data_IF_068091492613
#
_entry.id   IF_068091492613
#
_cell.length_a   1.000
_cell.length_b   1.000
_cell.length_c   1.000
_cell.angle_alpha   90.00
_cell.angle_beta   90.00
_cell.angle_gamma   90.00
#
_symmetry.space_group_name_H-M   'P 1'
#
loop_
_entity.id
_entity.type
_entity.pdbx_description
1 polymer ?
#
# COMPACT_ATOMS: atom_id res chain seq x y z
N UNK A 1 -7.99 -20.91 14.06
CA UNK A 1 -8.88 -19.98 13.63
C UNK A 1 -9.23 -18.88 14.09
N UNK A 2 -8.97 -17.75 14.74
CA UNK A 2 -9.68 -16.74 15.22
C UNK A 2 -10.28 -16.44 14.04
N UNK A 3 -11.62 -16.30 13.66
CA UNK A 3 -12.67 -15.84 13.42
C UNK A 3 -13.21 -14.21 13.76
N UNK A 4 -12.29 -13.21 13.02
CA UNK A 4 -12.67 -11.90 13.31
C UNK A 4 -13.96 -11.70 12.04
N UNK A 5 -14.96 -11.26 12.58
CA UNK A 5 -16.17 -10.62 12.21
C UNK A 5 -16.58 -9.36 11.64
N UNK A 6 -16.26 -9.01 10.86
CA UNK A 6 -16.42 -7.65 10.04
C UNK A 6 -18.13 -7.05 10.10
N UNK A 7 -18.21 -5.98 11.00
CA UNK A 7 -19.76 -5.29 10.88
C UNK A 7 -20.73 -5.19 9.39
N UNK A 8 -20.30 -5.73 8.39
CA UNK A 8 -20.95 -5.68 6.97
C UNK A 8 -20.63 -6.47 6.08
N UNK A 9 -20.04 -8.14 6.57
CA UNK A 9 -20.22 -8.81 5.83
C UNK A 9 -19.73 -10.15 6.23
N UNK A 10 -20.20 -11.85 5.65
CA UNK A 10 -20.31 -12.91 6.33
C UNK A 10 -18.66 -13.46 6.04
N UNK A 11 -18.22 -12.93 4.87
CA UNK A 11 -16.55 -13.30 4.42
C UNK A 11 -15.89 -13.37 5.76
N UNK A 12 -15.15 -14.43 6.30
CA UNK A 12 -13.86 -14.87 6.90
C UNK A 12 -12.88 -13.35 6.53
N UNK A 13 -12.60 -13.04 7.60
CA UNK A 13 -11.37 -11.85 7.79
C UNK A 13 -9.85 -12.64 7.15
N UNK A 14 -9.52 -12.97 6.34
CA UNK A 14 -8.29 -13.38 5.74
C UNK A 14 -7.40 -13.07 6.54
N UNK A 15 -6.59 -13.59 7.21
CA UNK A 15 -5.17 -13.61 7.91
C UNK A 15 -3.71 -14.14 7.19
N UNK A 16 -2.72 -13.26 6.70
CA UNK A 16 -1.83 -13.56 5.73
C UNK A 16 -0.40 -14.02 7.13
N UNK A 17 0.68 -15.00 7.08
CA UNK A 17 1.66 -15.72 7.69
C UNK A 17 2.78 -15.01 6.54
N UNK A 18 3.86 -14.32 7.72
CA UNK A 18 5.25 -14.57 7.98
C UNK A 18 5.49 -15.82 7.61
N UNK A 19 6.79 -16.40 6.40
CA UNK A 19 7.52 -17.90 6.61
C UNK A 19 8.76 -17.02 6.62
N UNK A 20 9.83 -17.75 7.26
CA UNK A 20 11.08 -17.69 7.04
C UNK A 20 11.60 -16.19 6.89
N UNK A 21 11.13 -15.22 7.50
CA UNK A 21 11.57 -13.88 7.47
C UNK A 21 10.87 -13.32 6.28
N UNK A 22 9.90 -13.66 5.50
CA UNK A 22 9.44 -13.39 4.37
C UNK A 22 7.83 -13.34 4.39
N UNK A 23 7.13 -12.18 3.75
CA UNK A 23 5.54 -12.04 4.25
C UNK A 23 5.28 -11.45 2.80
N UNK A 24 3.89 -11.63 1.99
CA UNK A 24 4.00 -11.21 0.57
C UNK A 24 2.07 -10.89 0.70
N UNK A 25 1.59 -10.28 0.35
CA UNK A 25 0.13 -9.85 0.36
C UNK A 25 -0.29 -9.17 -0.78
N UNK A 26 -1.42 -9.37 -1.39
CA UNK A 26 -2.31 -8.98 -2.77
C UNK A 26 -2.63 -7.82 -2.01
N UNK A 27 -2.75 -6.68 -2.41
CA UNK A 27 -3.21 -5.43 -2.11
C UNK A 27 -4.70 -5.27 -1.98
N UNK A 28 -5.66 -6.05 -3.07
CA UNK A 28 -6.76 -5.83 -2.37
C UNK A 28 -7.75 -6.71 -1.68
N UNK A 29 -6.93 -7.94 -0.93
CA UNK A 29 -6.99 -8.81 0.12
C UNK A 29 -7.01 -7.97 1.37
N UNK A 30 -6.87 -6.31 1.53
CA UNK A 30 -8.02 -6.06 3.03
C UNK A 30 -8.33 -6.80 3.03
N UNK A 31 -8.64 -6.66 4.85
CA UNK A 31 -9.09 -6.90 5.86
C UNK A 31 -10.73 -6.06 6.03
N UNK A 32 -9.97 -4.79 6.05
CA UNK A 32 -10.83 -3.30 6.56
C UNK A 32 -10.12 -2.20 5.67
N UNK A 33 -11.45 -0.89 5.32
CA UNK A 33 -10.74 0.23 5.31
C UNK A 33 -11.57 1.12 5.97
N UNK A 34 -10.92 2.54 6.31
CA UNK A 34 -11.20 3.45 7.02
C UNK A 34 -11.37 4.96 6.78
N UNK A 35 -11.81 5.99 7.37
CA UNK A 35 -11.10 7.30 7.06
C UNK A 35 -11.50 7.82 5.36
N UNK A 36 -12.28 6.88 4.87
CA UNK A 36 -12.53 6.72 3.29
C UNK A 36 -13.70 7.62 2.88
N UNK A 37 -14.18 8.74 3.46
CA UNK A 37 -14.92 9.84 2.96
C UNK A 37 -14.73 10.87 2.15
N UNK A 38 -13.70 10.82 2.01
CA UNK A 38 -12.85 12.34 1.21
C UNK A 38 -12.39 11.79 -0.19
N UNK A 39 -11.76 10.60 0.13
CA UNK A 39 -10.67 9.32 -0.76
C UNK A 39 -11.22 8.28 -0.34
N UNK A 40 -11.08 7.71 -1.28
CA UNK A 40 -11.41 5.88 -1.00
C UNK A 40 -10.17 5.15 -1.81
N UNK A 41 -10.39 3.83 -1.22
CA UNK A 41 -9.71 2.72 -2.27
C UNK A 41 -10.59 1.79 -2.71
N UNK A 42 -10.63 1.91 -4.38
CA UNK A 42 -11.25 1.14 -5.61
C UNK A 42 -10.62 0.09 -5.63
N UNK A 43 -11.20 -1.72 -5.75
CA UNK A 43 -10.66 -2.50 -6.89
C UNK A 43 -11.05 -2.27 -7.93
N UNK A 44 -9.93 -2.23 -8.77
CA UNK A 44 -9.70 -1.89 -10.18
C UNK A 44 -9.25 -3.33 -10.82
N UNK A 45 -10.48 -3.98 -11.83
CA UNK A 45 -10.12 -5.38 -12.36
C UNK A 45 -9.40 -5.09 -13.86
N UNK A 46 -9.35 -5.99 -15.05
CA UNK A 46 -9.50 -5.17 -15.95
C UNK A 46 -10.70 -4.80 -16.76
N UNK A 47 -12.31 -5.32 -16.04
CA UNK A 47 -13.32 -5.28 -16.54
C UNK A 47 -13.83 -3.17 -15.93
N UNK A 48 -13.04 -2.75 -14.81
CA UNK A 48 -13.15 -1.81 -14.27
C UNK A 48 -13.43 -0.15 -15.63
N UNK A 49 -14.50 0.48 -15.23
CA UNK A 49 -14.87 1.84 -16.18
C UNK A 49 -13.80 2.62 -15.61
N UNK A 50 -12.66 3.34 -15.51
CA UNK A 50 -11.61 3.93 -15.12
C UNK A 50 -12.67 6.02 -15.21
N UNK A 51 -13.25 5.99 -16.47
CA UNK A 51 -14.10 7.16 -16.51
C UNK A 51 -15.38 6.97 -15.41
N UNK A 52 -15.81 5.93 -15.15
CA UNK A 52 -16.86 5.83 -14.06
C UNK A 52 -16.31 6.18 -12.63
N UNK A 53 -14.91 6.47 -12.34
CA UNK A 53 -14.35 6.42 -10.66
C UNK A 53 -13.43 7.52 -10.66
N UNK A 54 -13.89 8.54 -11.75
CA UNK A 54 -12.70 9.91 -12.15
C UNK A 54 -11.27 9.50 -12.00
N UNK A 55 -10.86 8.76 -12.65
CA UNK A 55 -9.44 8.15 -12.84
C UNK A 55 -9.16 8.18 -14.23
N UNK A 56 -8.24 9.93 -14.26
CA UNK A 56 -7.61 10.30 -15.69
C UNK A 56 -6.51 8.83 -16.18
N UNK A 57 -5.89 8.00 -15.70
CA UNK A 57 -4.57 7.53 -15.30
C UNK A 57 -4.84 6.14 -16.11
N UNK A 58 -6.38 5.65 -16.35
CA UNK A 58 -6.90 4.75 -17.14
C UNK A 58 -6.39 2.97 -16.71
N UNK A 59 -6.95 2.12 -16.99
CA UNK A 59 -6.58 0.86 -16.56
C UNK A 59 -5.37 0.06 -16.34
N UNK A 60 -4.63 0.16 -15.27
CA UNK A 60 -3.47 -0.77 -15.41
C UNK A 60 -3.55 -2.62 -14.91
N UNK A 61 -4.64 -3.07 -14.92
CA UNK A 61 -4.84 -4.41 -13.94
C UNK A 61 -3.99 -5.54 -15.01
N UNK A 62 -4.22 -5.49 -15.96
CA UNK A 62 -3.10 -6.68 -16.82
C UNK A 62 -1.86 -6.57 -16.64
N UNK A 63 -1.16 -5.94 -15.66
CA UNK A 63 0.10 -5.89 -15.26
C UNK A 63 0.11 -6.29 -13.60
N UNK A 64 -1.01 -6.31 -13.31
CA UNK A 64 -1.08 -6.42 -11.73
C UNK A 64 -0.96 -8.05 -11.51
N UNK A 65 -0.59 -8.82 -10.34
CA UNK A 65 -0.47 -9.78 -9.88
C UNK A 65 -1.16 -10.57 -10.10
N UNK A 66 -2.46 -10.35 -9.33
CA UNK A 66 -3.99 -10.97 -9.72
C UNK A 66 -4.58 -10.57 -10.87
N UNK A 67 -4.13 -9.73 -11.92
CA UNK A 67 -5.24 -8.80 -12.44
C UNK A 67 -5.81 -8.28 -12.27
N UNK A 68 -5.83 -7.42 -10.86
CA UNK A 68 -6.27 -6.56 -10.23
C UNK A 68 -5.74 -5.82 -9.44
N UNK A 69 -5.92 -4.20 -8.88
CA UNK A 69 -4.90 -3.62 -8.02
C UNK A 69 -6.12 -2.66 -7.31
N UNK A 70 -5.24 -1.48 -6.35
CA UNK A 70 -6.08 -1.13 -5.73
C UNK A 70 -5.79 0.42 -5.82
N UNK A 71 -6.84 1.37 -6.07
CA UNK A 71 -6.41 2.73 -6.52
C UNK A 71 -7.46 3.65 -5.82
N UNK A 72 -6.81 4.94 -5.23
CA UNK A 72 -7.13 6.22 -4.13
C UNK A 72 -7.78 6.72 -5.43
N UNK A 73 -9.16 6.88 -5.03
CA UNK A 73 -10.09 8.07 -6.07
C UNK A 73 -11.14 8.41 -4.84
N UNK A 74 -11.65 9.86 -5.82
CA UNK A 74 -11.37 10.23 -7.17
C UNK A 74 -9.50 11.02 -7.34
N UNK A 75 -9.12 10.54 -8.32
CA UNK A 75 -7.78 10.88 -8.90
C UNK A 75 -7.92 12.69 -8.93
N UNK A 76 -7.64 13.62 -8.59
CA UNK A 76 -7.43 15.20 -8.54
C UNK A 76 -6.19 15.95 -8.88
N UNK A 77 -5.02 14.96 -8.89
CA UNK A 77 -3.84 16.04 -8.56
C UNK A 77 -2.54 14.86 -9.59
N UNK A 78 -3.02 14.24 -10.98
CA UNK A 78 -1.91 13.59 -11.95
C UNK A 78 -0.62 14.85 -11.93
N UNK A 79 -0.74 15.72 -11.90
CA UNK A 79 0.77 16.39 -11.94
C UNK A 79 0.50 17.74 -11.50
N UNK A 80 1.74 18.30 -11.80
CA UNK A 80 2.10 19.27 -10.80
C UNK A 80 1.74 20.45 -11.35
N UNK A 81 0.10 20.77 -12.47
CA UNK A 81 -0.08 21.76 -12.85
C UNK A 81 -1.88 21.53 -11.90
N UNK A 82 -1.93 20.28 -11.17
CA UNK A 82 -3.23 20.35 -10.53
C UNK A 82 -3.01 20.43 -8.98
N UNK A 83 -4.15 21.31 -8.52
CA UNK A 83 -3.72 21.98 -7.23
C UNK A 83 -3.48 21.22 -6.01
N UNK A 84 -2.52 21.28 -5.52
CA UNK A 84 -2.18 20.63 -3.95
C UNK A 84 -3.29 20.99 -2.86
N UNK A 85 -3.96 19.89 -2.61
CA UNK A 85 -5.09 20.37 -1.56
C UNK A 85 -4.96 19.36 -0.40
N UNK A 86 -4.06 19.76 1.09
CA UNK A 86 -3.88 19.06 1.99
C UNK A 86 -4.92 18.74 2.57
N UNK A 87 -5.26 17.67 2.93
CA UNK A 87 -6.41 16.86 3.85
C UNK A 87 -7.65 16.76 2.56
N UNK A 88 -7.38 16.61 1.08
CA UNK A 88 -7.89 16.02 0.44
C UNK A 88 -7.43 15.14 -0.44
N UNK A 89 -6.20 16.03 -1.40
CA UNK A 89 -5.90 15.04 -3.09
C UNK A 89 -4.62 14.99 -2.43
N UNK A 90 -3.77 15.52 -1.08
CA UNK A 90 -2.92 14.90 -0.05
C UNK A 90 -2.93 15.28 1.11
N UNK A 91 -2.17 13.97 2.10
CA UNK A 91 -1.86 13.89 3.49
C UNK A 91 -0.45 13.44 3.81
N UNK A 92 0.39 14.85 4.27
CA UNK A 92 1.74 14.20 4.73
C UNK A 92 1.83 13.63 5.64
N UNK A 93 0.47 13.81 6.89
CA UNK A 93 0.24 13.42 8.12
C UNK A 93 -0.28 11.60 7.68
N UNK A 94 0.83 10.69 8.38
CA UNK A 94 0.13 9.19 8.35
C UNK A 94 -0.99 8.96 9.07
N UNK A 95 -1.76 7.94 8.74
CA UNK A 95 -3.17 7.50 9.23
C UNK A 95 -4.38 8.26 9.33
N UNK A 96 -4.55 9.62 8.61
CA UNK A 96 -5.47 10.72 8.25
C UNK A 96 -6.55 10.37 7.48
N UNK A 97 -6.17 9.43 6.01
CA UNK A 97 -6.67 9.27 4.69
C UNK A 97 -6.85 7.97 3.77
N UNK A 98 -8.06 7.15 3.79
CA UNK A 98 -7.89 6.28 3.13
C UNK A 98 -6.98 5.28 3.28
N UNK A 99 -7.01 4.33 4.72
CA UNK A 99 -6.50 3.50 5.34
C UNK A 99 -7.10 2.35 5.07
N UNK A 100 -6.29 1.34 4.55
CA UNK A 100 -6.13 -0.25 4.60
C UNK A 100 -5.85 -0.88 5.76
N UNK A 101 -6.65 -1.48 5.97
CA UNK A 101 -5.98 -2.80 7.15
C UNK A 101 -5.65 -4.09 6.83
N UNK A 102 -4.34 -4.96 7.41
CA UNK A 102 -4.56 -6.18 6.77
C UNK A 102 -4.23 -6.93 8.47
N UNK A 103 -4.38 -8.61 8.59
CA UNK A 103 -3.92 -8.59 9.72
C UNK A 103 -3.53 -10.37 8.97
N UNK A 104 -2.16 -10.24 10.10
CA UNK A 104 -1.03 -10.98 9.70
C UNK A 104 -1.23 -11.67 10.86
N UNK A 105 0.11 -12.63 10.57
CA UNK A 105 0.51 -13.82 11.95
C UNK A 105 2.00 -13.56 11.24
N UNK A 106 2.75 -13.50 12.38
CA UNK A 106 4.43 -13.16 12.74
C UNK A 106 4.98 -14.31 13.41
N UNK A 107 6.01 -15.20 12.44
CA UNK A 107 6.31 -16.03 13.19
C UNK A 107 7.99 -15.55 13.77
N UNK A 108 8.56 -14.94 13.40
CA UNK A 108 9.84 -14.47 13.33
C UNK A 108 9.87 -12.85 13.74
N UNK A 109 10.17 -12.37 14.88
CA UNK A 109 9.84 -11.42 15.39
C UNK A 109 11.23 -10.15 14.83
N UNK A 110 11.70 -8.88 14.43
CA UNK A 110 12.75 -7.90 14.05
C UNK A 110 11.86 -7.11 13.23
N UNK A 111 13.19 -6.62 12.42
CA UNK A 111 13.19 -5.67 11.62
C UNK A 111 12.53 -6.13 10.51
N UNK A 112 11.48 -5.84 9.79
CA UNK A 112 11.34 -5.85 8.43
C UNK A 112 11.09 -4.50 7.63
N UNK A 113 11.93 -4.58 6.10
CA UNK A 113 11.80 -3.60 5.75
C UNK A 113 10.76 -3.92 4.82
N UNK A 114 9.92 -3.06 4.62
CA UNK A 114 8.58 -3.05 3.77
C UNK A 114 8.53 -2.54 2.37
N UNK A 115 7.98 -3.03 0.87
CA UNK A 115 8.07 -3.36 -0.22
C UNK A 115 6.62 -3.08 -1.14
N UNK A 116 6.68 -2.60 -1.83
CA UNK A 116 5.30 -1.66 -2.09
C UNK A 116 5.32 -1.74 -3.66
N UNK A 117 4.68 -2.85 -4.28
CA UNK A 117 4.52 -2.55 -6.17
C UNK A 117 3.29 -1.67 -6.28
N UNK A 118 4.16 -0.68 -6.93
CA UNK A 118 3.07 0.18 -8.26
C UNK A 118 3.18 0.24 -8.84
N UNK A 119 2.45 1.07 -9.93
CA UNK A 119 2.10 1.71 -10.59
C UNK A 119 2.32 3.26 -11.23
N UNK A 120 3.24 3.76 -11.32
CA UNK A 120 2.81 5.89 -11.37
C UNK A 120 2.91 6.31 -13.19
N UNK A 121 1.64 6.94 -13.09
CA UNK A 121 1.50 7.38 -14.72
C UNK A 121 1.89 8.65 -14.56
N UNK A 122 1.80 9.42 -14.14
CA UNK A 122 3.21 10.83 -13.81
C UNK A 122 3.97 11.31 -12.69
N UNK A 123 3.95 12.41 -12.68
CA UNK A 123 5.09 12.85 -11.36
C UNK A 123 4.38 12.71 -10.22
N UNK A 124 2.93 12.26 -9.90
CA UNK A 124 2.42 12.76 -9.11
C UNK A 124 2.12 11.13 -8.25
N UNK A 125 1.08 10.60 -7.22
CA UNK A 125 0.26 9.50 -6.93
C UNK A 125 1.60 8.53 -6.82
N UNK A 126 2.51 8.96 -6.04
CA UNK A 126 3.38 7.91 -6.06
C UNK A 126 3.93 8.07 -4.65
N UNK A 127 3.27 8.39 -3.49
CA UNK A 127 3.01 8.36 -2.34
C UNK A 127 2.29 7.69 -1.48
N UNK A 128 2.93 6.98 -0.08
CA UNK A 128 2.30 6.19 0.62
C UNK A 128 2.68 6.34 2.09
N UNK A 129 2.01 5.95 3.10
CA UNK A 129 2.59 5.48 4.48
C UNK A 129 2.11 4.17 5.06
N UNK A 130 2.87 3.93 5.67
CA UNK A 130 2.80 1.92 6.25
C UNK A 130 2.67 2.16 7.68
N UNK A 131 1.25 1.68 8.44
CA UNK A 131 1.36 1.69 9.79
C UNK A 131 1.68 0.19 10.21
N UNK A 132 1.60 0.21 12.17
CA UNK A 132 1.87 -0.92 12.45
C UNK A 132 0.75 -1.19 14.11
N UNK A 133 -0.01 -1.63 14.21
CA UNK A 133 -0.37 -2.04 15.22
C UNK A 133 -1.29 -0.87 15.81
N UNK A 134 -1.91 0.06 14.20
CA UNK A 134 -2.70 1.14 14.61
C UNK A 134 -1.52 2.26 14.92
N UNK A 135 -0.43 2.02 14.85
CA UNK A 135 0.33 2.88 15.39
C UNK A 135 1.04 3.52 13.78
N UNK A 136 1.89 4.92 13.66
CA UNK A 136 2.90 5.58 12.10
C UNK A 136 4.12 5.89 12.91
N UNK A 137 5.24 5.07 12.85
CA UNK A 137 6.38 5.31 12.77
C UNK A 137 6.84 5.95 11.98
N UNK A 138 7.95 6.88 12.52
CA UNK A 138 8.79 7.49 11.29
C UNK A 138 9.08 6.89 10.50
N UNK A 139 9.80 5.44 10.67
CA UNK A 139 10.17 4.92 9.52
C UNK A 139 9.17 4.06 8.16
N UNK A 140 7.97 4.40 8.73
CA UNK A 140 6.58 4.13 7.95
C UNK A 140 6.26 4.84 7.12
N UNK A 141 6.63 6.53 7.33
CA UNK A 141 6.09 7.64 7.00
C UNK A 141 6.80 7.95 5.06
N UNK A 142 5.74 8.24 4.51
CA UNK A 142 6.44 8.85 3.03
C UNK A 142 7.17 7.99 2.60
N UNK A 143 6.73 7.18 2.55
CA UNK A 143 7.66 6.06 1.43
C UNK A 143 6.90 6.60 -0.03
N UNK A 144 8.21 6.70 -0.90
CA UNK A 144 8.01 7.11 -2.29
C UNK A 144 8.75 6.64 -3.32
N UNK A 145 7.76 6.84 -4.36
CA UNK A 145 8.34 5.98 -5.97
C UNK A 145 8.93 6.78 -6.95
N UNK A 146 9.80 6.10 -7.83
CA UNK A 146 9.93 7.05 -8.93
C UNK A 146 8.64 7.15 -9.75
N UNK A 147 8.06 8.69 -10.14
CA UNK A 147 7.64 8.69 -10.97
C UNK A 147 7.32 8.75 -12.79
N UNK A 148 6.14 8.30 -13.20
CA UNK A 148 6.68 7.94 -15.05
C UNK A 148 6.85 6.99 -14.84
N UNK A 149 7.02 5.94 -14.43
CA UNK A 149 7.77 4.56 -14.95
C UNK A 149 6.90 3.70 -15.94
N UNK A 150 5.19 3.58 -15.57
CA UNK A 150 4.65 3.15 -16.63
C UNK A 150 4.77 1.56 -16.38
N UNK A 151 5.15 1.03 -15.52
CA UNK A 151 5.17 -0.56 -15.32
C UNK A 151 5.06 -0.77 -13.78
N UNK A 152 4.89 -1.85 -13.32
CA UNK A 152 4.61 -2.12 -12.16
C UNK A 152 5.82 -2.53 -11.71
N UNK A 153 6.20 -2.29 -10.12
CA UNK A 153 7.85 -2.45 -9.86
C UNK A 153 7.59 -2.12 -8.67
N UNK A 154 8.72 -3.21 -8.05
CA UNK A 154 8.43 -3.03 -6.46
C UNK A 154 9.88 -1.67 -5.96
N UNK A 155 9.43 -0.84 -4.91
CA UNK A 155 10.18 -0.21 -4.49
C UNK A 155 9.97 -0.42 -2.73
N UNK A 156 11.27 0.75 -2.07
CA UNK A 156 11.07 0.74 -0.66
C UNK A 156 12.11 2.03 -0.11
N UNK A 157 11.85 3.45 -0.44
CA UNK A 157 12.45 4.12 -0.19
C UNK A 157 11.49 5.26 0.64
N UNK A 158 12.33 6.46 1.12
CA UNK A 158 11.53 6.92 2.27
C UNK A 158 12.07 8.74 1.64
N UNK A 159 11.29 8.93 1.86
CA UNK A 159 11.27 10.49 0.90
C UNK A 159 11.88 10.93 2.17
N UNK A 160 12.94 12.60 2.05
CA UNK A 160 13.23 12.82 2.92
C UNK A 160 13.36 14.31 2.39
N UNK A 161 13.74 15.84 3.44
CA UNK A 161 13.83 16.55 2.46
C UNK A 161 15.14 17.26 2.03
N UNK A 162 16.09 16.09 2.01
CA UNK A 162 17.21 15.87 1.00
C UNK A 162 17.10 15.75 -0.07
N UNK A 163 16.30 14.32 -0.13
CA UNK A 163 16.12 13.46 -1.25
C UNK A 163 14.81 13.12 -1.62
N UNK A 164 13.79 13.76 -2.78
CA UNK A 164 12.69 14.19 -2.73
C UNK A 164 12.10 12.31 -3.16
N UNK A 165 13.19 11.90 -4.21
CA UNK A 165 12.96 10.56 -4.55
C UNK A 165 12.80 9.33 -3.71
N UNK A 166 13.22 9.94 -2.35
CA UNK A 166 13.57 8.72 -1.43
C UNK A 166 14.49 8.02 -0.86
N UNK A 167 15.10 7.59 0.34
CA UNK A 167 16.23 7.20 0.52
C UNK A 167 15.73 5.99 0.66
N UNK A 168 16.96 4.50 0.29
CA UNK A 168 16.87 3.29 0.33
C UNK A 168 16.66 3.07 1.74
N UNK A 169 16.31 1.84 2.54
CA UNK A 169 16.84 1.40 3.22
C UNK A 169 15.65 2.16 4.67
N UNK A 170 14.90 3.02 4.55
CA UNK A 170 14.73 4.24 5.90
C UNK A 170 13.32 3.48 5.57
N UNK A 171 12.30 2.46 5.26
CA UNK A 171 11.19 2.12 5.14
C UNK A 171 11.12 0.52 5.97
N UNK A 172 10.95 1.00 7.25
CA UNK A 172 11.32 -0.71 7.87
C UNK A 172 9.91 -0.27 8.76
N UNK A 173 9.46 -1.59 9.44
CA UNK A 173 8.79 -1.82 10.60
C UNK A 173 9.23 -2.66 11.36
N UNK A 174 9.56 -2.31 12.68
CA UNK A 174 9.53 -2.82 13.85
C UNK A 174 8.97 -3.84 14.60
N UNK A 175 9.15 -5.02 14.31
CA UNK A 175 7.95 -5.80 15.01
C UNK A 175 8.86 -6.41 16.13
N UNK A 176 7.81 -6.29 16.81
CA UNK A 176 9.31 -7.17 18.67
C UNK A 176 8.80 -8.37 19.07
N UNK A 177 7.10 -8.56 18.48
CA UNK A 177 6.60 -9.93 19.12
C UNK A 177 6.14 -10.72 18.22
N UNK A 178 6.21 -12.03 18.39
CA UNK A 178 5.09 -13.29 17.64
C UNK A 178 4.03 -12.68 17.37
N UNK A 179 3.13 -13.47 16.85
CA UNK A 179 1.61 -13.51 17.03
C UNK A 179 1.06 -12.53 15.59
N UNK A 180 -0.39 -12.27 16.44
CA UNK A 180 -0.89 -11.12 15.02
C UNK A 180 -0.75 -10.26 15.28
N UNK A 181 -0.82 -9.24 13.69
CA UNK A 181 -0.13 -8.43 14.09
C UNK A 181 -1.43 -7.11 13.30
N UNK A 182 -1.39 -5.94 12.98
CA UNK A 182 -2.09 -5.28 12.02
C UNK A 182 -1.37 -4.42 11.51
N UNK A 183 -1.16 -4.83 9.67
CA UNK A 183 -0.49 -3.76 9.07
C UNK A 183 -1.30 -3.07 8.64
N UNK A 184 -1.16 -1.74 8.09
CA UNK A 184 -1.93 -0.35 8.00
C UNK A 184 -1.30 0.42 6.96
N UNK A 185 -2.02 0.87 5.89
CA UNK A 185 -1.27 1.66 5.01
C UNK A 185 -2.47 2.86 4.86
N UNK A 186 -2.00 3.85 4.99
CA UNK A 186 -2.76 5.05 4.45
C UNK A 186 -2.10 6.30 3.51
N UNK A 187 -3.28 6.80 2.63
CA UNK A 187 -3.14 7.79 1.44
C UNK A 187 -1.80 8.89 1.95
N UNK A 188 -1.10 8.78 1.15
CA UNK A 188 -0.46 10.18 1.13
C UNK A 188 -0.74 11.01 0.22
N UNK A 189 -0.93 10.84 -1.45
CA UNK A 189 -1.11 11.06 -2.74
C UNK A 189 -2.44 10.14 -2.96
N UNK A 190 -3.72 11.03 -3.68
CA UNK A 190 -4.71 10.10 -4.21
C UNK A 190 -4.13 9.89 -5.67
N UNK A 191 -5.10 8.84 -6.75
CA UNK A 191 -4.55 8.27 -7.48
C UNK A 191 -3.21 6.85 -7.74
N UNK A 192 -3.13 6.97 -6.48
CA UNK A 192 -1.81 6.10 -6.21
C UNK A 192 -2.23 4.32 -6.45
N UNK A 193 -1.59 3.47 -7.26
CA UNK A 193 -2.11 2.30 -7.55
C UNK A 193 -1.15 1.45 -7.28
N UNK A 194 -1.71 0.86 -6.01
CA UNK A 194 -1.10 -0.41 -5.48
C UNK A 194 -1.60 -1.51 -5.77
N UNK A 195 -0.57 -2.78 -5.87
CA UNK A 195 -0.81 -3.85 -6.65
C UNK A 195 -0.62 -4.65 -5.09
N UNK A 196 0.27 -5.00 -5.16
CA UNK A 196 0.91 -6.13 -3.82
C UNK A 196 2.08 -5.17 -3.07
N UNK A 197 2.02 -5.76 -1.38
CA UNK A 197 3.17 -5.60 -0.30
C UNK A 197 4.30 -6.45 -0.05
N UNK A 198 5.08 -6.32 0.51
CA UNK A 198 5.94 -7.68 1.50
C UNK A 198 6.79 -6.43 2.22
N UNK A 199 6.84 -7.90 3.44
CA UNK A 199 7.72 -7.87 4.78
C UNK A 199 8.90 -8.32 4.80
N UNK A 200 10.18 -8.29 4.38
CA UNK A 200 11.32 -8.86 4.41
C UNK A 200 12.58 -8.69 5.40
N UNK A 201 13.41 -9.30 6.01
CA UNK A 201 14.29 -8.94 7.03
C UNK A 201 15.24 -8.79 6.21
N UNK A 202 15.57 -8.92 4.99
CA UNK A 202 16.92 -8.23 4.23
C UNK A 202 16.28 -6.85 3.24
N UNK A 203 16.98 -6.28 3.32
CA UNK A 203 17.16 -5.33 1.76
C UNK A 203 17.23 -5.82 0.42
N UNK A 204 15.74 -6.79 -0.13
CA UNK A 204 16.38 -7.43 -1.06
C UNK A 204 15.26 -6.75 -1.82
N UNK A 205 15.26 -6.42 -2.81
CA UNK A 205 14.11 -6.18 -3.78
C UNK A 205 13.61 -7.51 -4.05
N UNK A 206 12.29 -7.73 -4.23
CA UNK A 206 11.46 -8.67 -4.85
C UNK A 206 11.51 -8.42 -6.05
N UNK A 207 11.31 -10.03 -6.87
CA UNK A 207 11.52 -9.85 -8.24
C UNK A 207 10.61 -10.35 -8.61
N UNK A 208 9.95 -9.78 -10.09
CA UNK A 208 8.34 -10.26 -10.66
C UNK A 208 7.25 -9.36 -10.05
N UNK A 209 6.47 -11.09 -9.39
CA UNK A 209 5.62 -11.04 -8.74
C UNK A 209 5.74 -10.57 -7.31
N UNK A 210 7.56 -10.87 -6.49
CA UNK A 210 7.04 -11.03 -5.29
C UNK A 210 7.04 -12.21 -4.73
N UNK A 211 7.02 -12.16 -3.34
CA UNK A 211 5.91 -13.41 -2.67
C UNK A 211 5.15 -13.72 -2.91
N UNK A 212 4.64 -15.27 -3.19
CA UNK A 212 3.23 -15.88 -2.93
C UNK A 212 2.94 -15.55 -1.51
N UNK A 213 1.44 -15.30 -1.40
CA UNK A 213 0.92 -15.31 -0.05
C UNK A 213 0.39 -16.44 0.03
N UNK A 214 0.55 -16.31 1.71
CA UNK A 214 0.14 -17.74 2.52
C UNK A 214 -0.68 -17.09 3.39
N UNK A 215 -2.11 -18.08 3.88
CA UNK A 215 -2.99 -17.77 4.34
C UNK A 215 -2.33 -19.16 5.89
N UNK A 216 -3.07 -18.24 6.93
CA UNK A 216 -2.26 -18.52 8.32
C UNK A 216 -3.90 -19.14 8.87
#
# INVERSE_FOLDING_TARGET
MAHFLNGQGTEPVSCYEEVNGVLGVEAEHFAFQTHNSIRKWYKITKNSDSLAMDDPDGNHADGASNGTYLEILPDTRTNHDDKLIHGENFSNEPGKMAILNYYVYINNPGKYYVWVRTHTSGTEDNGIHVGLDGTWPKSGQRMQFDGNKKEWSWESRQRTEAVHTGVPELVYLEILKPGYHTISFSMREDGFEFDKWALTKTYERPEGLGPEEKLH
#
